data_IF_065539990996
#
_entry.id   IF_065539990996
#
_cell.length_a   1.000
_cell.length_b   1.000
_cell.length_c   1.000
_cell.angle_alpha   90.00
_cell.angle_beta   90.00
_cell.angle_gamma   90.00
#
_symmetry.space_group_name_H-M   'P 1'
#
loop_
_entity.id
_entity.type
_entity.pdbx_description
1 polymer ?
#
# COMPACT_ATOMS: atom_id res chain seq x y z
N UNK A 1 21.21 7.05 -11.51
CA UNK A 1 21.42 5.95 -12.30
C UNK A 1 19.63 5.67 -12.42
N UNK A 2 18.94 5.11 -11.14
CA UNK A 2 17.93 4.38 -11.29
C UNK A 2 16.62 4.89 -11.89
N UNK A 3 16.41 6.55 -11.78
CA UNK A 3 15.41 7.04 -12.34
C UNK A 3 15.75 7.64 -13.62
N UNK A 4 17.02 7.02 -14.54
CA UNK A 4 17.09 6.93 -15.77
C UNK A 4 16.59 5.41 -16.23
N UNK A 5 16.74 4.76 -15.44
CA UNK A 5 16.41 3.53 -15.55
C UNK A 5 14.85 2.67 -15.53
N UNK A 6 14.49 3.70 -14.73
CA UNK A 6 12.81 3.49 -14.51
C UNK A 6 12.10 4.13 -15.42
N UNK A 7 12.73 5.06 -15.66
CA UNK A 7 12.16 5.94 -17.09
C UNK A 7 12.07 5.52 -18.48
N UNK A 8 12.75 4.66 -18.70
CA UNK A 8 13.11 3.87 -20.20
C UNK A 8 12.39 2.23 -20.00
N UNK A 9 11.97 2.21 -18.82
CA UNK A 9 11.50 1.25 -18.32
C UNK A 9 9.83 1.24 -18.88
N UNK A 10 9.73 2.32 -18.60
CA UNK A 10 8.21 2.89 -18.53
C UNK A 10 7.80 3.13 -20.25
N UNK A 11 8.80 3.89 -20.67
CA UNK A 11 8.72 4.14 -22.48
C UNK A 11 8.78 2.95 -23.00
N UNK A 12 9.50 1.93 -22.50
CA UNK A 12 9.28 0.44 -23.68
C UNK A 12 8.33 -0.06 -23.02
N UNK A 13 7.28 -0.14 -22.31
CA UNK A 13 6.35 -0.80 -21.45
C UNK A 13 4.92 0.19 -22.40
N UNK A 14 5.32 1.39 -22.59
CA UNK A 14 4.35 1.89 -23.36
C UNK A 14 3.80 3.25 -22.53
N UNK A 15 4.07 3.24 -21.48
CA UNK A 15 3.83 4.49 -20.33
C UNK A 15 4.26 5.55 -20.59
N UNK A 16 3.42 6.86 -20.39
CA UNK A 16 4.01 7.87 -20.53
C UNK A 16 4.83 8.84 -19.05
N UNK A 17 6.48 9.19 -19.37
CA UNK A 17 6.80 9.70 -18.69
C UNK A 17 7.60 10.79 -18.79
N UNK A 18 7.55 12.03 -18.15
CA UNK A 18 8.71 13.10 -18.11
C UNK A 18 9.32 13.16 -17.64
N UNK A 19 10.67 13.40 -17.92
CA UNK A 19 12.01 13.64 -16.84
C UNK A 19 12.22 15.37 -17.20
N UNK A 20 12.26 15.26 -15.44
CA UNK A 20 11.92 17.08 -14.75
C UNK A 20 13.65 17.76 -14.31
N UNK A 21 13.69 18.17 -14.06
CA UNK A 21 15.37 18.80 -13.57
C UNK A 21 14.75 19.11 -11.95
N UNK A 22 15.43 19.23 -11.17
CA UNK A 22 15.04 19.83 -9.82
C UNK A 22 14.38 21.00 -9.76
N UNK A 23 15.01 22.55 -10.51
CA UNK A 23 14.23 23.19 -10.82
C UNK A 23 12.37 23.04 -10.87
N UNK A 24 12.24 22.68 -12.30
CA UNK A 24 10.77 22.12 -12.75
C UNK A 24 10.01 20.82 -11.65
N UNK A 25 10.71 20.22 -11.12
CA UNK A 25 10.38 19.40 -9.49
C UNK A 25 9.65 19.68 -8.87
N UNK A 26 10.55 21.18 -8.46
CA UNK A 26 9.77 22.41 -7.26
C UNK A 26 9.13 23.24 -7.86
N UNK A 27 8.85 23.48 -9.27
CA UNK A 27 8.15 24.52 -10.01
C UNK A 27 6.46 23.90 -9.78
N UNK A 28 6.69 21.93 -9.66
CA UNK A 28 5.65 21.35 -10.05
C UNK A 28 4.92 21.49 -8.08
N UNK A 29 5.72 21.45 -7.07
CA UNK A 29 5.63 21.21 -5.97
C UNK A 29 6.69 21.88 -4.78
N UNK A 30 6.15 23.39 -4.65
CA UNK A 30 7.03 24.14 -3.91
C UNK A 30 7.32 23.52 -2.87
N UNK A 31 7.39 22.89 -2.05
CA UNK A 31 7.25 22.52 -0.59
C UNK A 31 8.65 21.65 -0.87
N UNK A 32 8.99 20.80 -2.23
CA UNK A 32 10.34 19.93 -1.96
C UNK A 32 11.44 20.56 -1.53
N UNK A 33 12.19 19.48 -0.99
CA UNK A 33 13.67 20.19 -0.31
C UNK A 33 14.57 20.91 -2.09
N UNK A 34 15.33 21.53 -1.91
CA UNK A 34 16.34 22.35 -2.73
C UNK A 34 17.07 20.84 -3.33
N UNK A 35 17.77 20.13 -2.47
CA UNK A 35 18.32 18.88 -2.57
C UNK A 35 18.04 18.15 -4.30
N UNK A 36 16.63 18.25 -3.77
CA UNK A 36 15.92 17.21 -5.01
C UNK A 36 16.35 18.19 -6.05
N UNK A 37 17.48 16.92 -7.21
CA UNK A 37 18.11 17.45 -8.36
C UNK A 37 17.53 17.17 -9.66
N UNK A 38 16.19 16.13 -9.44
CA UNK A 38 15.15 15.94 -10.65
C UNK A 38 14.21 14.79 -10.42
N UNK A 39 13.34 14.22 -10.95
CA UNK A 39 12.24 13.71 -10.82
C UNK A 39 11.83 12.87 -12.06
N UNK A 40 10.87 12.19 -11.95
CA UNK A 40 9.79 11.96 -13.25
C UNK A 40 8.70 12.20 -12.76
N UNK A 41 7.46 12.65 -14.25
CA UNK A 41 6.29 13.33 -13.65
C UNK A 41 5.74 12.33 -14.90
N UNK A 42 4.59 11.54 -13.81
CA UNK A 42 3.96 10.37 -14.32
C UNK A 42 2.14 10.70 -14.41
N UNK A 43 1.96 11.34 -15.45
CA UNK A 43 0.31 12.06 -15.07
C UNK A 43 -0.67 10.79 -15.23
N UNK A 44 -0.11 9.43 -15.77
CA UNK A 44 -1.23 8.21 -15.87
C UNK A 44 -0.85 7.51 -14.40
N UNK A 45 -0.05 7.75 -13.78
CA UNK A 45 -0.28 7.00 -12.07
C UNK A 45 -0.77 7.92 -11.20
N UNK A 46 -2.36 7.00 -10.94
CA UNK A 46 -3.08 7.46 -9.93
C UNK A 46 -2.90 6.98 -8.12
N UNK A 47 -3.52 7.89 -7.19
CA UNK A 47 -3.86 7.14 -6.21
C UNK A 47 -5.23 7.10 -5.77
N UNK A 48 -5.44 6.06 -4.38
CA UNK A 48 -6.51 5.99 -4.07
C UNK A 48 -6.33 5.68 -2.54
N UNK A 49 -7.70 5.62 -1.90
CA UNK A 49 -7.72 5.79 -0.60
C UNK A 49 -8.11 4.19 0.10
N UNK A 50 -7.21 3.72 -0.08
CA UNK A 50 -8.01 1.99 0.26
C UNK A 50 -9.02 1.52 1.34
N UNK A 51 -9.05 2.95 2.28
CA UNK A 51 -10.24 2.44 3.64
C UNK A 51 -11.37 3.03 2.80
N UNK A 52 -11.53 4.08 2.31
CA UNK A 52 -12.96 4.39 1.36
C UNK A 52 -13.09 3.31 0.07
N UNK A 53 -11.82 2.74 -0.35
CA UNK A 53 -12.12 1.85 -1.80
C UNK A 53 -13.09 0.68 -0.70
N UNK A 54 -12.45 -0.15 0.08
CA UNK A 54 -12.37 -1.40 0.78
C UNK A 54 -14.05 -1.20 1.44
N UNK A 55 -14.37 0.07 2.31
CA UNK A 55 -15.81 0.19 2.02
C UNK A 55 -16.90 0.13 1.23
N UNK A 56 -16.10 0.64 0.18
CA UNK A 56 -16.91 1.16 -1.34
C UNK A 56 -17.61 -0.51 -1.61
N UNK A 57 -16.08 -1.42 -1.60
CA UNK A 57 -16.29 -2.91 -2.49
C UNK A 57 -17.27 -3.84 -1.29
N UNK A 58 -17.33 -3.47 -0.01
CA UNK A 58 -18.03 -4.22 0.56
C UNK A 58 -19.62 -4.02 0.77
N UNK A 59 -19.75 -2.57 0.26
CA UNK A 59 -21.08 -1.87 0.17
C UNK A 59 -22.02 -2.51 -1.15
N UNK A 60 -20.85 -2.40 -2.57
CA UNK A 60 -21.14 -3.24 -3.71
C UNK A 60 -21.54 -4.72 -3.71
N UNK A 61 -21.04 -5.35 -2.94
CA UNK A 61 -21.43 -6.84 -2.70
C UNK A 61 -22.43 -6.82 -1.97
N UNK A 62 -22.98 -6.10 -0.80
CA UNK A 62 -23.84 -6.12 -0.07
C UNK A 62 -25.33 -6.26 -0.98
N UNK A 63 -24.83 -5.04 -1.83
CA UNK A 63 -25.97 -4.65 -2.74
C UNK A 63 -26.47 -6.13 -4.03
N UNK A 64 -25.47 -6.10 -4.17
CA UNK A 64 -25.24 -7.78 -4.91
C UNK A 64 -25.92 -8.42 -4.39
N UNK A 65 -25.95 -8.70 -2.66
CA UNK A 65 -26.67 -10.25 -2.34
C UNK A 65 -25.66 -10.83 -2.04
N UNK A 66 -24.22 -10.65 -1.62
CA UNK A 66 -23.06 -11.40 -1.32
C UNK A 66 -23.85 -11.43 -0.02
N UNK A 67 -23.36 -12.69 0.72
CA UNK A 67 -23.43 -12.65 2.06
C UNK A 67 -21.57 -13.05 2.79
N UNK A 68 -21.91 -12.11 4.03
CA UNK A 68 -21.20 -11.74 4.56
C UNK A 68 -20.84 -12.96 5.86
N UNK A 69 -19.70 -13.71 5.74
CA UNK A 69 -19.80 -14.53 7.08
C UNK A 69 -18.17 -13.67 8.05
N UNK A 70 -18.90 -13.25 8.82
CA UNK A 70 -17.24 -12.17 9.16
C UNK A 70 -16.98 -13.13 10.73
N UNK A 71 -16.13 -14.44 9.89
CA UNK A 71 -15.73 -15.26 11.08
C UNK A 71 -14.28 -15.77 10.26
N UNK A 72 -13.56 -16.82 11.42
CA UNK A 72 -12.43 -17.43 10.75
C UNK A 72 -12.65 -18.37 9.96
N UNK A 73 -12.09 -18.70 8.95
CA UNK A 73 -12.26 -19.75 8.15
C UNK A 73 -10.80 -20.83 8.95
N UNK A 74 -11.23 -21.83 9.60
CA UNK A 74 -10.46 -22.22 10.50
C UNK A 74 -9.83 -23.86 9.40
N UNK A 75 -10.48 -24.14 8.35
CA UNK A 75 -9.72 -25.44 7.58
C UNK A 75 -10.62 -25.39 6.47
N UNK A 76 -9.54 -25.39 4.96
CA UNK A 76 -10.47 -26.05 3.63
C UNK A 76 -11.24 -27.48 4.12
N UNK A 77 -12.13 -27.59 3.68
CA UNK A 77 -12.69 -29.02 3.03
C UNK A 77 -12.14 -29.04 1.51
N UNK A 78 -11.98 -30.49 1.44
CA UNK A 78 -11.39 -31.23 0.45
C UNK A 78 -12.06 -32.48 0.19
N UNK A 79 -13.06 -32.71 -0.35
CA UNK A 79 -13.37 -34.24 -0.63
C UNK A 79 -13.21 -34.57 -2.54
N UNK A 80 -12.96 -35.34 -2.42
CA UNK A 80 -12.26 -35.90 -3.95
C UNK A 80 -11.17 -35.71 -4.22
N UNK A 81 -10.24 -34.76 -3.79
CA UNK A 81 -9.41 -34.14 -4.29
C UNK A 81 -9.57 -32.62 -4.98
N UNK A 82 -10.96 -32.07 -4.36
CA UNK A 82 -11.74 -30.84 -4.78
C UNK A 82 -11.90 -30.00 -3.33
N UNK A 83 -11.71 -29.00 -3.28
CA UNK A 83 -12.19 -28.17 -2.85
C UNK A 83 -13.64 -27.83 -2.66
N UNK A 84 -14.36 -27.97 -1.35
CA UNK A 84 -15.66 -28.17 -1.35
C UNK A 84 -16.11 -27.18 -0.33
N UNK A 85 -15.98 -26.46 -0.06
CA UNK A 85 -15.58 -25.58 1.17
C UNK A 85 -14.87 -25.03 2.04
N UNK A 86 -15.32 -24.70 3.61
CA UNK A 86 -14.53 -24.32 4.73
C UNK A 86 -15.45 -24.75 5.98
N UNK A 87 -14.58 -25.41 6.69
CA UNK A 87 -15.33 -24.93 8.21
C UNK A 87 -14.78 -24.06 9.00
N UNK A 88 -15.60 -23.03 9.71
CA UNK A 88 -15.07 -22.07 10.63
C UNK A 88 -15.18 -21.97 12.15
N UNK A 89 -14.55 -21.15 12.72
CA UNK A 89 -13.91 -21.64 14.17
C UNK A 89 -15.03 -21.75 14.45
N UNK A 90 -16.45 -21.54 14.41
CA UNK A 90 -17.35 -21.68 15.11
C UNK A 90 -17.96 -23.52 14.57
N UNK A 91 -17.66 -23.96 13.98
CA UNK A 91 -17.40 -25.13 13.72
C UNK A 91 -18.62 -25.23 12.71
N UNK A 92 -18.90 -24.15 12.00
CA UNK A 92 -20.14 -23.89 10.54
C UNK A 92 -19.47 -24.58 9.60
N UNK A 93 -19.95 -25.34 8.63
CA UNK A 93 -19.71 -25.68 7.63
C UNK A 93 -19.83 -24.99 6.39
N UNK A 94 -19.50 -24.42 5.77
CA UNK A 94 -19.61 -23.42 4.51
C UNK A 94 -19.09 -24.30 3.31
N UNK A 95 -19.95 -24.76 2.29
CA UNK A 95 -20.16 -25.56 1.18
C UNK A 95 -20.03 -24.65 0.38
N UNK A 96 -19.04 -24.82 -0.97
CA UNK A 96 -19.43 -24.27 -1.90
C UNK A 96 -18.72 -24.67 -3.09
N UNK A 97 -19.05 -24.74 -4.18
CA UNK A 97 -18.51 -25.36 -5.86
C UNK A 97 -17.16 -24.98 -6.25
N UNK A 98 -16.91 -23.79 -5.84
CA UNK A 98 -15.06 -23.22 -5.80
C UNK A 98 -15.22 -22.05 -4.44
N UNK A 99 -13.95 -22.44 -4.70
CA UNK A 99 -12.77 -21.81 -3.31
C UNK A 99 -12.02 -21.11 -3.54
N UNK A 100 -12.05 -19.84 -3.29
CA UNK A 100 -10.92 -18.91 -3.53
C UNK A 100 -10.44 -18.38 -2.16
N UNK A 101 -8.70 -18.64 -2.13
CA UNK A 101 -8.10 -18.46 -0.86
C UNK A 101 -7.31 -16.76 -1.43
N UNK A 102 -7.84 -15.65 -0.69
CA UNK A 102 -8.11 -14.25 -1.06
C UNK A 102 -7.07 -13.85 0.51
N UNK A 103 -6.44 -14.69 1.36
CA UNK A 103 -6.55 -14.20 3.10
C UNK A 103 -5.14 -13.81 3.10
N UNK A 104 -4.79 -13.19 2.11
CA UNK A 104 -3.24 -12.23 2.23
C UNK A 104 -1.88 -13.39 3.11
N UNK A 105 -1.15 -12.60 3.82
CA UNK A 105 -0.41 -13.36 4.11
C UNK A 105 -0.40 -14.19 5.04
N UNK A 106 -1.71 -14.76 5.47
CA UNK A 106 -2.38 -16.14 6.00
C UNK A 106 -3.12 -17.13 4.91
N UNK A 107 -2.78 -16.52 3.59
CA UNK A 107 -2.88 -17.81 2.56
C UNK A 107 -2.12 -18.87 2.78
N UNK A 108 -1.10 -19.42 3.20
CA UNK A 108 0.10 -20.09 2.98
C UNK A 108 -0.25 -21.02 4.61
N UNK A 109 -1.25 -20.71 5.53
CA UNK A 109 -1.66 -21.36 6.64
C UNK A 109 -2.91 -21.88 6.63
N UNK A 110 -3.49 -22.03 5.79
CA UNK A 110 -5.00 -22.31 6.17
C UNK A 110 -5.13 -24.02 5.94
N UNK A 111 -5.31 -24.77 7.32
CA UNK A 111 -5.01 -25.76 7.25
C UNK A 111 -6.31 -26.88 6.03
N UNK A 112 -5.88 -27.98 5.36
CA UNK A 112 -6.58 -28.56 4.52
C UNK A 112 -6.15 -28.30 3.02
N UNK A 113 -5.75 -26.72 3.08
CA UNK A 113 -4.94 -26.58 1.55
C UNK A 113 -3.90 -27.78 1.15
N UNK A 114 -3.95 -28.32 -0.05
CA UNK A 114 -2.92 -29.43 -0.44
C UNK A 114 -1.09 -29.05 -0.47
N UNK A 115 -0.46 -29.45 0.12
CA UNK A 115 0.89 -28.74 0.10
C UNK A 115 1.55 -28.25 -0.97
N UNK A 116 1.00 -29.26 -2.41
CA UNK A 116 1.93 -28.55 -3.79
C UNK A 116 1.39 -27.57 -4.11
N UNK A 117 -0.35 -27.09 -4.19
CA UNK A 117 -0.59 -25.84 -4.26
C UNK A 117 -0.49 -24.72 -3.34
N UNK A 118 0.03 -24.89 -2.12
CA UNK A 118 0.50 -23.81 -0.97
C UNK A 118 0.57 -22.72 -1.31
N UNK A 119 0.10 -21.81 -1.67
CA UNK A 119 0.34 -20.15 -1.93
C UNK A 119 2.19 -19.94 -0.84
N UNK A 120 3.30 -19.44 -1.52
CA UNK A 120 4.47 -19.09 -0.52
C UNK A 120 4.36 -17.59 -0.42
N UNK A 121 3.19 -17.36 0.27
CA UNK A 121 3.15 -16.00 0.77
C UNK A 121 4.13 -16.01 2.26
N UNK A 122 4.68 -15.04 2.62
CA UNK A 122 5.06 -14.17 4.07
C UNK A 122 4.04 -12.75 4.25
N UNK A 123 4.35 -12.34 5.31
CA UNK A 123 4.15 -11.31 5.88
C UNK A 123 5.41 -10.45 5.91
N UNK A 124 5.35 -9.04 5.01
CA UNK A 124 6.30 -7.99 4.91
C UNK A 124 6.04 -6.91 6.16
N UNK A 125 6.24 -6.72 7.06
CA UNK A 125 5.80 -5.56 8.20
C UNK A 125 5.98 -3.68 7.06
N UNK A 126 5.14 -3.12 7.11
CA UNK A 126 5.52 -1.79 6.56
C UNK A 126 4.88 -0.66 7.68
N UNK A 127 5.13 0.25 8.33
CA UNK A 127 4.94 1.44 9.10
C UNK A 127 4.62 2.26 8.62
N UNK A 128 3.76 3.37 8.43
CA UNK A 128 3.12 4.44 8.08
C UNK A 128 3.07 5.10 8.71
N UNK A 129 3.16 6.82 8.61
CA UNK A 129 1.87 7.79 9.24
C UNK A 129 1.16 8.45 8.65
N UNK A 130 0.10 8.79 9.12
CA UNK A 130 -0.93 9.89 8.55
C UNK A 130 -0.99 11.47 9.32
N UNK A 131 -0.45 12.07 8.49
CA UNK A 131 -0.24 13.55 9.26
C UNK A 131 -1.87 14.45 9.02
N UNK A 132 -2.03 15.43 9.58
CA UNK A 132 -2.97 16.28 9.14
C UNK A 132 -2.81 17.82 8.99
N UNK A 133 -3.09 17.79 7.59
CA UNK A 133 -2.37 19.26 7.03
C UNK A 133 -3.15 20.15 7.57
N UNK A 134 -2.81 21.34 8.38
CA UNK A 134 -3.90 22.43 8.55
C UNK A 134 -4.54 23.29 7.35
N UNK A 135 -6.17 23.50 7.24
CA UNK A 135 -6.04 23.99 6.33
C UNK A 135 -5.30 25.54 5.34
N UNK A 136 -4.58 26.40 6.56
CA UNK A 136 -3.96 27.41 6.39
C UNK A 136 -2.76 26.92 5.21
N UNK A 137 -2.16 25.18 5.41
CA UNK A 137 -1.06 24.57 4.48
C UNK A 137 -1.56 24.48 3.37
N UNK A 138 -2.61 24.10 3.18
CA UNK A 138 -3.39 23.29 2.13
C UNK A 138 -3.22 24.48 0.86
N UNK A 139 -3.30 23.39 -0.39
CA UNK A 139 -2.57 22.11 -0.49
C UNK A 139 -1.02 22.03 0.00
N UNK A 140 -0.72 21.17 0.52
CA UNK A 140 0.83 21.08 1.18
C UNK A 140 1.61 20.56 0.08
N UNK A 141 0.93 19.75 -0.55
CA UNK A 141 1.66 18.26 -1.82
C UNK A 141 0.46 18.48 -2.50
N UNK A 142 0.45 19.16 -3.83
CA UNK A 142 -0.55 19.04 -4.75
C UNK A 142 -0.88 17.53 -5.63
N UNK A 143 0.23 16.56 -5.15
CA UNK A 143 0.33 15.41 -6.00
C UNK A 143 0.58 14.20 -5.19
N UNK A 144 1.00 13.36 -5.61
CA UNK A 144 1.69 11.97 -4.70
C UNK A 144 3.04 12.11 -5.22
N UNK A 145 4.21 12.37 -4.34
CA UNK A 145 5.43 12.29 -4.28
C UNK A 145 5.95 11.10 -4.04
N UNK A 146 6.92 10.02 -4.55
CA UNK A 146 7.67 9.07 -4.14
C UNK A 146 9.22 9.76 -4.36
N UNK A 147 10.28 9.08 -3.44
CA UNK A 147 11.77 9.73 -3.41
C UNK A 147 12.16 8.33 -3.27
N UNK A 148 13.55 8.17 -3.05
CA UNK A 148 14.59 7.49 -2.51
C UNK A 148 15.55 8.05 -1.28
N UNK A 149 15.32 8.64 -0.37
CA UNK A 149 16.04 9.06 0.74
C UNK A 149 16.72 8.11 1.66
N UNK A 150 18.36 8.43 1.32
CA UNK A 150 19.28 7.10 2.32
C UNK A 150 19.27 5.98 2.00
N UNK A 151 18.65 5.55 0.53
CA UNK A 151 18.65 4.47 0.04
C UNK A 151 17.28 3.53 0.26
N UNK A 152 16.46 4.19 1.33
CA UNK A 152 14.57 3.99 1.97
C UNK A 152 14.12 4.40 0.66
N UNK A 153 12.99 3.48 0.44
CA UNK A 153 11.89 4.34 -0.72
C UNK A 153 10.83 4.77 0.76
N UNK A 154 10.44 6.42 0.12
CA UNK A 154 9.57 6.84 0.92
C UNK A 154 8.06 7.55 -0.09
N UNK A 155 7.39 7.31 0.19
CA UNK A 155 6.07 8.12 -0.53
C UNK A 155 5.63 9.01 0.57
N UNK A 156 4.89 10.31 -0.45
CA UNK A 156 3.73 11.19 0.48
C UNK A 156 2.84 11.65 -0.26
N UNK A 157 1.55 11.05 0.12
CA UNK A 157 -0.01 10.69 -0.36
C UNK A 157 -0.93 11.60 0.40
N UNK A 158 -1.13 12.49 -0.21
CA UNK A 158 -1.80 13.92 0.18
C UNK A 158 -3.07 13.80 -0.54
N UNK A 159 -4.43 13.54 0.73
CA UNK A 159 -5.41 13.47 0.48
C UNK A 159 -6.42 14.20 0.58
N UNK A 160 -7.66 14.28 -0.47
CA UNK A 160 -8.82 15.56 -0.47
C UNK A 160 -9.16 15.98 0.88
N UNK A 161 -8.88 15.29 1.81
CA UNK A 161 -9.56 15.39 3.36
C UNK A 161 -8.24 16.33 4.33
N UNK A 162 -7.31 16.48 3.74
CA UNK A 162 -6.53 17.05 4.58
C UNK A 162 -5.50 16.16 5.18
N UNK A 163 -5.91 14.94 4.92
CA UNK A 163 -4.23 13.92 5.02
C UNK A 163 -3.06 14.13 4.72
N UNK A 164 -2.25 13.83 4.84
CA UNK A 164 -0.97 13.43 4.08
C UNK A 164 -0.78 12.04 4.83
N UNK A 165 -0.58 11.24 4.40
CA UNK A 165 0.20 9.67 4.54
C UNK A 165 1.43 9.59 4.17
N UNK A 166 2.52 9.02 4.81
CA UNK A 166 4.15 8.89 4.97
C UNK A 166 4.13 7.76 5.05
N UNK A 167 4.76 6.87 4.00
CA UNK A 167 4.67 5.34 4.21
C UNK A 167 6.43 5.57 3.29
N UNK A 168 6.68 4.23 2.81
CA UNK A 168 6.69 2.98 4.31
C UNK A 168 7.80 1.99 4.44
N UNK A 169 8.26 1.88 5.79
CA UNK A 169 9.27 1.14 5.88
C UNK A 169 9.11 -0.62 5.34
N UNK A 170 9.84 -1.14 5.29
CA UNK A 170 9.99 -2.75 4.91
C UNK A 170 10.91 -3.59 5.74
N UNK A 171 9.93 -4.24 6.65
CA UNK A 171 10.52 -4.84 7.80
C UNK A 171 10.50 -6.60 7.62
N UNK A 172 11.39 -7.17 7.78
CA UNK A 172 11.40 -8.61 7.79
C UNK A 172 10.97 -9.59 9.02
N UNK A 173 9.91 -8.87 9.57
CA UNK A 173 9.14 -8.87 11.08
C UNK A 173 7.96 -9.88 11.50
N UNK A 174 7.55 -10.87 10.09
CA UNK A 174 6.62 -11.38 10.09
C UNK A 174 5.30 -10.91 10.48
N UNK A 175 4.58 -11.31 11.46
CA UNK A 175 3.27 -10.97 11.37
C UNK A 175 3.11 -9.57 13.18
N UNK A 176 4.45 -9.33 13.42
CA UNK A 176 4.71 -8.19 14.40
C UNK A 176 4.29 -6.96 13.39
N UNK A 177 2.82 -6.15 14.18
CA UNK A 177 2.24 -5.10 13.68
C UNK A 177 2.66 -3.87 14.89
N UNK A 178 3.33 -3.68 15.65
CA UNK A 178 4.01 -3.07 16.76
C UNK A 178 4.99 -1.64 16.20
N UNK A 179 3.86 -0.55 16.33
CA UNK A 179 4.97 0.65 15.76
C UNK A 179 6.20 0.80 16.36
N UNK A 180 7.30 1.04 16.21
CA UNK A 180 8.40 1.27 17.16
C UNK A 180 8.58 2.80 16.91
N UNK A 181 9.48 3.32 17.72
CA UNK A 181 9.90 4.73 17.89
C UNK A 181 11.16 4.68 16.25
N UNK A 182 11.90 3.96 16.72
CA UNK A 182 12.74 3.58 15.11
C UNK A 182 12.05 4.12 13.76
N UNK A 183 11.13 2.99 13.67
CA UNK A 183 10.61 3.90 11.82
C UNK A 183 9.05 4.66 12.06
N UNK A 184 8.63 5.31 13.32
CA UNK A 184 8.29 6.65 13.31
C UNK A 184 9.51 7.81 12.84
N UNK A 185 10.81 7.63 13.52
CA UNK A 185 11.80 8.46 13.76
C UNK A 185 12.02 8.24 11.82
N UNK A 186 13.05 7.12 11.15
CA UNK A 186 12.90 6.96 10.27
C UNK A 186 12.08 7.76 8.65
N UNK A 187 10.54 7.27 8.90
CA UNK A 187 9.55 7.91 8.56
C UNK A 187 9.01 9.50 8.15
N UNK A 188 9.92 10.28 9.39
CA UNK A 188 9.71 11.52 9.49
C UNK A 188 10.68 12.16 9.11
N UNK A 189 12.18 11.56 9.48
CA UNK A 189 13.19 12.08 8.69
C UNK A 189 13.18 12.19 7.34
N UNK A 190 12.51 10.78 6.79
CA UNK A 190 13.18 10.68 5.09
C UNK A 190 12.36 11.84 4.54
N UNK A 191 11.19 11.93 5.17
CA UNK A 191 9.87 12.88 4.61
C UNK A 191 10.39 13.94 4.45
N UNK A 192 10.64 14.32 5.85
CA UNK A 192 11.68 16.15 5.93
C UNK A 192 13.01 15.93 5.30
N UNK A 193 13.66 15.20 4.74
CA UNK A 193 14.69 15.56 3.89
C UNK A 193 14.26 15.65 2.63
N UNK A 194 12.95 15.07 2.17
CA UNK A 194 12.32 15.38 1.02
C UNK A 194 11.45 16.66 1.14
N UNK A 195 10.55 17.25 1.99
CA UNK A 195 9.47 18.24 2.09
C UNK A 195 10.30 18.58 3.20
N UNK A 196 11.07 19.66 3.78
CA UNK A 196 11.22 20.41 4.94
C UNK A 196 10.35 21.41 5.63
N UNK A 197 9.04 21.07 5.33
CA UNK A 197 8.29 21.83 5.76
C UNK A 197 6.67 20.95 6.95
N UNK A 198 7.54 19.53 6.32
CA UNK A 198 6.66 18.40 7.31
C UNK A 198 6.91 18.85 8.68
N UNK A 199 7.48 19.33 9.32
CA UNK A 199 8.05 19.74 10.92
C UNK A 199 6.86 20.33 11.40
N UNK A 200 6.30 20.96 10.40
CA UNK A 200 4.90 22.13 10.89
C UNK A 200 3.44 21.52 11.01
N UNK A 201 3.60 20.18 10.63
CA UNK A 201 2.11 19.43 10.77
C UNK A 201 2.04 18.29 12.00
#
# INVERSE_FOLDING_TARGET
AHLRELHALQHRSGLESEWLSGRECRRLEPMLAPGVRGGLRVDGDHQIDPRRLAKALVTACERAGVEFHRTWAERLTVVRDRAAGVVTTGGEQLAAGQVVLAAGSLSGKLPGVPADVLPPVRPVKGQVLRLTVPKRYAPFLSRTVRAVVRGSQVYLVPRENGELVVGATSEELGWDTTVTAGGVYELLRDAHELVPGITEL
#
